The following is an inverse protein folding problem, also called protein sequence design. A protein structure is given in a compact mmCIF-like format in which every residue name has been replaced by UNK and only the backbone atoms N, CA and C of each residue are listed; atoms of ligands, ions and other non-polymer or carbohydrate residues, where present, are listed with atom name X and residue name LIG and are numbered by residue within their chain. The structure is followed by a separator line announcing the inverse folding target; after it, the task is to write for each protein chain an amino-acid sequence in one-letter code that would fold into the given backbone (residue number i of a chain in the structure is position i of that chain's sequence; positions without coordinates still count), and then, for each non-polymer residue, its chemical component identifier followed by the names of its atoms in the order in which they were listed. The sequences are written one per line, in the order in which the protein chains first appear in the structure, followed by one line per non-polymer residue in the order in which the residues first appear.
data_IF_691590240049
#
_entry.id   IF_691590240049
#
_cell.length_a   1.000
_cell.length_b   1.000
_cell.length_c   1.000
_cell.angle_alpha   90.00
_cell.angle_beta   90.00
_cell.angle_gamma   90.00
#
_symmetry.space_group_name_H-M   'P 1'
#
loop_
_entity.id
_entity.type
_entity.pdbx_description
1 polymer ?
#
# COMPACT_ATOMS: atom_id res chain seq x y z
N UNK A 1 -45.92 -30.20 29.12
CA UNK A 1 -46.27 -30.27 30.62
C UNK A 1 -44.92 -29.47 30.69
N UNK A 2 -44.66 -27.81 30.63
CA UNK A 2 -44.88 -26.72 31.40
C UNK A 2 -43.82 -26.70 32.57
N UNK A 3 -42.62 -25.94 32.89
CA UNK A 3 -43.49 -24.55 33.15
C UNK A 3 -42.33 -23.63 32.29
N UNK A 4 -42.47 -22.34 32.21
CA UNK A 4 -42.05 -21.07 32.29
C UNK A 4 -41.96 -20.57 33.41
N UNK A 5 -40.61 -19.97 34.03
CA UNK A 5 -40.63 -18.62 35.31
C UNK A 5 -39.92 -17.58 34.88
N UNK A 6 -40.57 -16.60 34.78
CA UNK A 6 -40.40 -14.94 34.56
C UNK A 6 -39.85 -14.38 36.42
N UNK A 7 -39.13 -14.06 35.85
CA UNK A 7 -38.98 -12.89 37.30
C UNK A 7 -37.56 -12.14 36.90
N UNK A 8 -37.54 -11.02 36.34
CA UNK A 8 -37.46 -9.45 37.19
C UNK A 8 -36.83 -9.26 38.17
N UNK A 9 -35.93 -7.91 38.00
CA UNK A 9 -35.15 -6.90 38.61
C UNK A 9 -34.23 -5.99 37.57
N UNK A 10 -35.01 -5.44 37.32
CA UNK A 10 -35.44 -3.95 38.33
C UNK A 10 -33.80 -3.44 38.50
N UNK A 11 -34.21 -2.05 38.62
CA UNK A 11 -33.34 -0.89 39.42
C UNK A 11 -31.88 -0.64 39.34
N UNK A 12 -31.23 0.37 38.45
CA UNK A 12 -31.55 1.27 38.28
C UNK A 12 -30.08 2.46 38.91
N UNK A 13 -29.66 3.51 38.36
CA UNK A 13 -28.46 4.00 38.84
C UNK A 13 -28.59 5.68 37.46
N UNK A 14 -29.40 6.16 37.58
CA UNK A 14 -28.42 7.92 37.47
C UNK A 14 -27.68 8.49 36.46
N UNK A 15 -28.83 8.75 35.19
CA UNK A 15 -28.68 9.79 34.78
C UNK A 15 -28.32 11.60 36.02
N UNK A 16 -27.27 11.97 36.05
CA UNK A 16 -27.53 13.82 36.04
C UNK A 16 -26.09 14.05 36.05
N UNK A 17 -25.85 15.56 35.68
CA UNK A 17 -24.57 16.26 35.70
C UNK A 17 -23.38 16.71 35.19
N UNK A 18 -23.32 17.80 33.72
CA UNK A 18 -23.80 19.29 34.30
C UNK A 18 -22.07 19.46 34.73
N UNK A 19 -21.60 20.88 33.80
CA UNK A 19 -20.51 21.11 33.63
C UNK A 19 -20.02 21.26 32.60
N UNK A 20 -20.56 22.44 31.33
CA UNK A 20 -20.42 24.27 31.44
C UNK A 20 -19.23 24.73 32.17
N UNK A 21 -18.17 24.84 30.77
CA UNK A 21 -17.53 25.41 31.12
C UNK A 21 -17.24 26.50 29.67
N UNK A 22 -17.74 27.43 29.68
CA UNK A 22 -17.34 28.96 28.86
C UNK A 22 -16.46 29.08 28.02
N UNK A 23 -17.16 29.49 27.25
CA UNK A 23 -16.65 30.87 26.24
C UNK A 23 -16.06 31.22 27.13
N UNK A 24 -14.85 31.93 26.17
CA UNK A 24 -13.91 33.39 26.83
C UNK A 24 -13.43 33.67 24.96
N UNK A 25 -14.20 34.32 24.01
CA UNK A 25 -13.66 35.42 23.11
C UNK A 25 -13.03 36.86 24.09
N UNK A 26 -11.27 36.99 23.52
CA UNK A 26 -11.16 38.02 24.21
C UNK A 26 -10.85 38.41 22.62
N UNK A 27 -12.07 39.78 22.55
CA UNK A 27 -11.75 40.63 22.33
C UNK A 27 -10.02 41.92 22.51
N UNK A 28 -10.03 42.62 21.50
CA UNK A 28 -8.80 43.73 22.34
C UNK A 28 -7.53 43.85 21.37
N UNK A 29 -6.95 44.59 20.55
CA UNK A 29 -7.09 45.59 20.45
C UNK A 29 -7.05 46.14 19.05
N UNK A 30 -8.13 47.09 18.53
CA UNK A 30 -7.71 47.89 17.38
C UNK A 30 -6.41 48.99 17.63
N UNK A 31 -5.11 48.88 17.16
CA UNK A 31 -4.22 49.88 17.07
C UNK A 31 -4.82 51.04 16.32
N UNK A 32 -4.77 52.51 16.22
CA UNK A 32 -5.30 53.04 16.21
C UNK A 32 -4.03 53.67 14.56
N UNK A 33 -4.63 53.86 13.76
CA UNK A 33 -3.92 53.84 12.49
C UNK A 33 -3.24 55.72 12.81
N UNK A 34 -2.15 55.77 12.63
CA UNK A 34 -1.61 56.92 12.29
C UNK A 34 -1.47 57.56 10.79
N UNK A 35 -2.21 58.76 10.45
CA UNK A 35 -2.78 59.48 9.13
C UNK A 35 -1.02 58.82 8.32
N UNK A 36 -1.36 58.67 7.24
CA UNK A 36 -0.23 58.25 6.05
C UNK A 36 -0.31 59.92 4.99
N UNK A 37 1.18 59.98 5.23
CA UNK A 37 1.19 60.84 4.24
C UNK A 37 0.88 60.89 2.81
N UNK A 38 0.20 62.05 1.95
CA UNK A 38 -0.43 61.85 0.59
C UNK A 38 0.80 61.08 -0.21
N UNK A 39 1.11 60.60 -0.94
CA UNK A 39 1.89 60.60 -2.27
C UNK A 39 1.75 61.31 -2.97
N UNK A 40 3.12 62.28 -3.61
CA UNK A 40 2.89 62.97 -4.80
C UNK A 40 2.27 62.36 -6.11
N UNK A 41 1.62 63.17 -6.81
CA UNK A 41 0.85 62.68 -8.29
C UNK A 41 2.18 62.37 -8.89
N UNK A 42 2.74 61.04 -9.18
CA UNK A 42 3.76 60.68 -10.47
C UNK A 42 2.62 60.19 -11.72
N UNK A 43 3.24 60.82 -12.88
CA UNK A 43 2.97 60.96 -14.15
C UNK A 43 1.96 59.47 -14.61
N UNK A 44 1.07 59.35 -15.31
CA UNK A 44 0.74 58.10 -15.61
C UNK A 44 1.69 57.36 -17.21
N UNK A 45 2.66 57.74 -17.16
CA UNK A 45 2.90 57.31 -18.33
C UNK A 45 4.30 56.60 -18.09
N UNK A 46 4.45 55.16 -18.19
CA UNK A 46 4.93 54.16 -18.23
C UNK A 46 5.49 53.38 -17.09
N UNK A 47 5.72 52.91 -15.88
CA UNK A 47 6.01 52.17 -15.34
C UNK A 47 5.52 50.59 -15.39
N UNK A 48 5.87 49.57 -15.38
CA UNK A 48 5.28 48.35 -15.57
C UNK A 48 5.26 47.81 -14.26
N UNK A 49 4.34 47.38 -13.81
CA UNK A 49 3.43 46.82 -12.56
C UNK A 49 4.79 46.06 -11.69
N UNK A 50 5.11 46.99 -10.06
CA UNK A 50 6.03 45.87 -9.09
C UNK A 50 5.01 44.06 -9.25
N UNK A 51 5.59 43.38 -9.53
CA UNK A 51 5.66 41.85 -10.07
C UNK A 51 5.35 41.68 -8.44
N UNK A 52 4.41 41.15 -8.05
CA UNK A 52 4.18 40.74 -7.20
C UNK A 52 5.13 39.69 -6.66
N UNK A 53 5.12 39.23 -5.34
CA UNK A 53 5.91 37.39 -5.21
C UNK A 53 5.40 36.51 -5.38
N UNK A 54 6.11 36.14 -6.94
CA UNK A 54 5.28 34.68 -7.31
C UNK A 54 6.55 33.87 -6.61
N UNK A 55 5.72 33.83 -5.51
CA UNK A 55 6.24 32.60 -4.76
C UNK A 55 5.05 31.86 -4.13
N UNK A 56 4.59 31.16 -4.97
CA UNK A 56 3.34 30.04 -4.56
C UNK A 56 4.74 28.90 -4.68
N UNK A 57 5.42 29.07 -3.83
CA UNK A 57 6.45 27.77 -3.19
C UNK A 57 5.23 26.67 -3.62
N UNK A 58 5.37 25.73 -4.60
CA UNK A 58 4.22 24.35 -5.15
C UNK A 58 4.79 23.81 -3.68
N UNK A 59 3.84 23.67 -2.85
CA UNK A 59 3.85 22.37 -1.90
C UNK A 59 4.67 21.65 -2.31
N UNK A 60 5.48 20.79 -1.49
CA UNK A 60 6.44 19.99 -1.45
C UNK A 60 5.35 18.59 -1.71
N UNK A 61 5.06 17.87 -3.02
CA UNK A 61 4.02 16.83 -3.18
C UNK A 61 4.83 15.77 -2.29
N UNK A 62 6.10 15.70 -1.84
CA UNK A 62 6.45 14.46 -1.10
C UNK A 62 6.26 14.83 0.30
N UNK A 63 5.94 15.84 1.10
CA UNK A 63 5.96 16.33 2.01
C UNK A 63 4.53 15.16 3.06
N UNK A 64 4.06 14.59 3.20
CA UNK A 64 3.18 13.37 3.41
C UNK A 64 3.67 12.17 3.28
N UNK A 65 4.65 12.22 2.28
CA UNK A 65 5.08 10.60 1.76
C UNK A 65 6.32 10.81 3.08
N UNK A 66 7.20 11.57 3.20
CA UNK A 66 8.59 11.69 4.03
C UNK A 66 8.05 12.14 5.73
N UNK A 67 6.85 12.78 5.82
CA UNK A 67 6.23 12.64 7.31
C UNK A 67 5.91 11.28 7.65
N UNK A 68 4.87 10.23 7.13
CA UNK A 68 4.88 9.08 6.99
C UNK A 68 5.81 7.97 7.35
N UNK A 69 7.01 8.57 6.78
CA UNK A 69 7.83 7.57 6.70
C UNK A 69 9.00 7.78 7.70
N UNK A 70 8.74 9.33 8.13
CA UNK A 70 9.38 9.61 9.71
C UNK A 70 9.16 9.43 10.54
N UNK A 71 7.29 8.89 10.66
CA UNK A 71 6.59 8.23 11.49
C UNK A 71 6.38 6.75 11.41
N UNK A 72 7.20 6.31 10.74
CA UNK A 72 7.17 4.94 10.21
C UNK A 72 5.30 3.86 10.34
N UNK A 73 4.73 5.20 9.91
CA UNK A 73 3.43 4.41 9.90
C UNK A 73 3.13 4.20 8.13
N UNK A 74 3.26 2.66 8.33
CA UNK A 74 3.41 1.87 6.78
C UNK A 74 1.98 2.39 5.95
N UNK A 75 0.55 2.67 7.17
CA UNK A 75 -0.60 2.63 6.51
C UNK A 75 -0.27 4.20 6.02
N UNK A 76 -0.13 5.25 6.65
CA UNK A 76 -0.31 6.40 5.93
C UNK A 76 0.77 7.15 4.91
N UNK A 77 1.73 5.74 4.83
CA UNK A 77 2.92 5.90 3.43
C UNK A 77 2.05 5.81 2.41
N UNK A 78 1.51 4.31 2.76
CA UNK A 78 0.65 3.95 1.47
C UNK A 78 -0.56 4.57 1.13
N UNK A 79 -1.44 5.53 1.80
CA UNK A 79 -2.28 6.55 1.28
C UNK A 79 -1.79 7.82 0.76
N UNK A 80 -0.84 8.18 1.11
CA UNK A 80 0.28 9.60 1.04
C UNK A 80 0.71 8.94 -0.89
N UNK A 81 1.67 7.71 -1.04
CA UNK A 81 1.61 7.55 -2.11
C UNK A 81 0.84 6.99 -2.99
N UNK A 82 -0.48 7.03 -2.98
CA UNK A 82 -1.65 7.47 -3.68
C UNK A 82 -2.51 8.36 -4.26
N UNK A 83 -1.70 9.36 -3.21
CA UNK A 83 -2.34 10.18 -3.26
C UNK A 83 -1.77 11.52 -4.27
N UNK A 84 -0.33 11.11 -4.40
CA UNK A 84 0.37 11.71 -5.63
C UNK A 84 -0.23 11.52 -6.76
N UNK A 85 0.01 12.92 -7.12
CA UNK A 85 -0.04 12.98 -9.02
C UNK A 85 1.51 12.80 -9.53
N UNK A 86 1.53 11.60 -9.75
CA UNK A 86 2.92 11.02 -9.97
C UNK A 86 3.26 11.62 -11.59
N UNK A 87 2.23 11.55 -12.46
CA UNK A 87 2.48 12.44 -14.07
C UNK A 87 3.28 13.82 -13.96
N UNK A 88 2.88 14.57 -13.16
CA UNK A 88 3.42 15.88 -12.96
C UNK A 88 4.56 15.80 -11.91
N UNK A 89 5.23 15.10 -11.46
CA UNK A 89 6.39 14.67 -10.29
C UNK A 89 7.52 14.36 -10.90
N UNK A 90 8.68 15.21 -11.11
CA UNK A 90 9.48 14.83 -11.37
C UNK A 90 11.04 14.25 -11.28
N UNK A 91 11.30 13.48 -12.13
CA UNK A 91 12.41 12.68 -11.65
C UNK A 91 13.09 12.84 -10.66
N UNK A 92 13.64 13.60 -9.45
CA UNK A 92 14.29 13.25 -8.45
C UNK A 92 13.16 13.00 -7.57
N UNK A 93 11.88 13.44 -7.61
CA UNK A 93 10.80 13.21 -6.43
C UNK A 93 10.70 11.96 -6.68
N UNK A 94 10.31 10.99 -7.99
CA UNK A 94 10.67 9.68 -8.20
C UNK A 94 11.59 8.89 -7.01
N UNK A 95 12.59 9.31 -7.29
CA UNK A 95 13.96 8.99 -6.87
C UNK A 95 13.79 8.45 -5.12
N UNK A 96 13.31 9.84 -4.72
CA UNK A 96 13.15 10.10 -3.33
C UNK A 96 12.31 9.67 -2.66
N UNK A 97 10.65 9.43 -3.35
CA UNK A 97 9.88 8.18 -3.09
C UNK A 97 10.07 6.89 -3.10
N UNK A 98 11.16 6.54 -4.21
CA UNK A 98 11.60 5.09 -3.62
C UNK A 98 13.09 4.73 -2.59
N UNK A 99 13.26 5.73 -2.35
CA UNK A 99 14.36 5.71 -1.13
C UNK A 99 12.98 5.70 0.35
N UNK A 100 12.58 6.54 0.01
CA UNK A 100 11.62 6.78 1.29
C UNK A 100 11.25 5.06 1.52
N UNK A 101 10.24 4.44 0.74
CA UNK A 101 9.83 3.37 0.50
C UNK A 101 10.25 2.23 0.72
N UNK A 102 11.84 2.46 0.53
CA UNK A 102 13.02 1.18 1.03
C UNK A 102 13.44 1.45 2.34
N UNK A 103 13.63 2.58 2.94
CA UNK A 103 14.09 2.93 4.37
C UNK A 103 12.99 2.68 5.11
N UNK A 104 11.38 2.30 5.20
CA UNK A 104 10.11 2.29 5.77
C UNK A 104 9.93 0.43 5.64
N UNK A 105 10.58 -0.37 4.45
CA UNK A 105 9.79 -1.43 4.49
C UNK A 105 8.92 -1.86 3.29
N UNK A 106 8.75 -0.87 2.86
CA UNK A 106 7.82 -1.09 1.37
C UNK A 106 8.32 -1.57 -0.03
N UNK A 107 8.88 -2.40 0.15
CA UNK A 107 9.84 -3.06 -0.86
C UNK A 107 8.94 -2.93 -2.64
N UNK A 108 7.49 -3.74 -2.14
CA UNK A 108 6.68 -3.77 -3.62
C UNK A 108 6.47 -2.25 -4.23
N UNK A 109 6.45 -1.37 -3.28
CA UNK A 109 6.55 0.03 -3.38
C UNK A 109 7.67 0.77 -4.53
N UNK A 110 8.44 0.47 -3.50
CA UNK A 110 9.68 0.71 -4.16
C UNK A 110 10.13 0.40 -5.50
N UNK A 111 9.77 -0.69 -5.38
CA UNK A 111 10.01 -1.46 -7.43
C UNK A 111 9.06 -0.91 -8.47
N UNK A 112 7.71 -1.04 -7.25
CA UNK A 112 7.03 -0.17 -8.62
C UNK A 112 7.03 1.13 -9.62
N UNK A 113 7.70 1.79 -7.90
CA UNK A 113 8.33 3.29 -8.35
C UNK A 113 9.36 3.43 -8.89
N UNK A 114 10.39 2.62 -9.10
CA UNK A 114 11.83 2.14 -9.99
C UNK A 114 11.52 1.86 -11.35
N UNK A 115 10.53 0.80 -11.04
CA UNK A 115 10.78 0.38 -12.79
C UNK A 115 9.20 1.51 -13.58
N UNK A 116 8.22 2.09 -12.65
CA UNK A 116 7.73 3.09 -13.78
C UNK A 116 8.16 4.17 -13.67
N UNK A 117 9.39 4.53 -13.06
CA UNK A 117 9.94 5.78 -12.83
C UNK A 117 11.43 5.49 -14.39
N UNK A 118 11.78 4.61 -14.32
CA UNK A 118 13.10 4.16 -15.10
C UNK A 118 11.93 4.48 -16.61
N UNK A 119 10.81 3.87 -16.95
CA UNK A 119 10.18 4.14 -18.01
C UNK A 119 9.84 5.29 -18.85
N UNK A 120 9.26 6.28 -17.73
CA UNK A 120 8.92 7.81 -17.53
C UNK A 120 10.34 8.66 -17.81
N UNK A 121 11.04 8.21 -17.31
CA UNK A 121 12.32 8.82 -17.39
C UNK A 121 13.77 8.07 -17.65
N UNK A 122 13.62 7.77 -19.09
CA UNK A 122 15.04 7.05 -20.04
C UNK A 122 16.22 7.59 -19.35
N UNK A 123 16.13 8.75 -19.62
CA UNK A 123 17.81 9.35 -19.79
C UNK A 123 17.57 9.97 -18.15
N UNK A 124 17.08 9.34 -17.27
CA UNK A 124 17.38 9.59 -15.43
C UNK A 124 18.48 8.60 -14.85
N UNK A 125 19.53 8.97 -14.67
CA UNK A 125 20.31 8.04 -14.72
C UNK A 125 20.14 7.02 -13.31
N UNK A 126 19.40 7.40 -11.62
CA UNK A 126 19.68 7.15 -10.72
C UNK A 126 18.49 6.09 -11.02
N UNK A 127 17.14 6.73 -11.65
CA UNK A 127 16.04 5.75 -11.99
C UNK A 127 16.39 4.41 -12.42
N UNK A 128 17.46 4.69 -13.93
CA UNK A 128 18.02 3.35 -14.52
C UNK A 128 18.59 2.67 -13.28
N UNK A 129 19.88 2.88 -12.94
CA UNK A 129 20.05 2.22 -11.42
C UNK A 129 19.69 1.35 -10.26
N UNK A 130 18.31 2.47 -10.24
CA UNK A 130 17.39 1.82 -8.95
C UNK A 130 16.73 0.52 -9.57
N UNK A 131 15.88 0.73 -10.67
CA UNK A 131 15.18 0.05 -11.40
C UNK A 131 16.12 -1.25 -11.82
N UNK A 132 16.97 -0.85 -12.18
CA UNK A 132 18.10 -2.37 -12.40
C UNK A 132 18.60 -3.06 -11.08
N UNK A 133 18.38 -2.31 -9.99
CA UNK A 133 19.20 -3.03 -8.56
C UNK A 133 17.59 -3.72 -7.73
N UNK A 134 16.41 -3.39 -8.28
CA UNK A 134 15.22 -3.66 -7.35
C UNK A 134 14.28 -4.72 -8.83
N UNK A 135 14.79 -4.67 -9.95
CA UNK A 135 14.36 -5.88 -10.90
C UNK A 135 14.39 -7.53 -10.26
N UNK A 136 13.33 -7.37 -10.43
CA UNK A 136 13.06 -9.31 -9.97
C UNK A 136 14.34 -9.96 -10.70
N UNK A 137 15.07 -10.34 -9.49
CA UNK A 137 15.99 -11.83 -10.35
C UNK A 137 15.17 -13.00 -11.07
N UNK A 138 15.17 -12.73 -12.12
CA UNK A 138 13.91 -13.62 -13.05
C UNK A 138 14.90 -14.84 -12.23
N UNK A 139 13.90 -15.89 -12.08
CA UNK A 139 14.38 -17.40 -12.22
C UNK A 139 15.30 -17.60 -13.65
N UNK A 140 16.01 -18.25 -13.58
CA UNK A 140 16.18 -18.82 -15.05
C UNK A 140 15.81 -19.51 -15.42
N UNK A 141 14.58 -19.13 -16.52
CA UNK A 141 13.59 -20.19 -17.05
C UNK A 141 14.30 -21.56 -17.74
N UNK A 142 14.96 -21.95 -17.26
CA UNK A 142 15.18 -23.27 -17.86
C UNK A 142 13.83 -23.97 -18.60
N UNK A 143 14.28 -23.55 -19.96
CA UNK A 143 13.74 -23.71 -21.23
C UNK A 143 13.52 -25.19 -21.40
N UNK A 144 12.88 -25.98 -20.40
CA UNK A 144 12.27 -27.37 -20.71
C UNK A 144 10.58 -26.95 -20.99
N UNK A 145 10.27 -27.61 -22.08
CA UNK A 145 8.19 -27.82 -22.10
C UNK A 145 7.95 -28.19 -21.08
N UNK A 146 7.00 -26.76 -21.21
CA UNK A 146 6.13 -27.01 -19.58
C UNK A 146 5.79 -28.34 -19.35
N UNK A 147 5.65 -29.44 -18.32
CA UNK A 147 5.00 -30.31 -17.71
C UNK A 147 4.02 -30.64 -18.37
N UNK A 148 3.77 -31.21 -19.55
CA UNK A 148 2.10 -31.37 -20.33
C UNK A 148 1.15 -31.94 -19.67
N UNK A 149 1.87 -32.77 -18.58
CA UNK A 149 0.83 -33.10 -17.41
C UNK A 149 0.07 -31.99 -16.89
N UNK A 150 0.85 -31.13 -16.06
CA UNK A 150 0.44 -29.79 -15.49
C UNK A 150 -1.19 -29.32 -15.50
N UNK A 151 -1.87 -29.88 -16.92
CA UNK A 151 -3.17 -28.68 -17.39
C UNK A 151 -4.26 -30.18 -16.57
N UNK A 152 -3.90 -31.38 -16.78
CA UNK A 152 -4.07 -32.80 -16.22
C UNK A 152 -3.88 -32.74 -14.88
N UNK A 153 -3.19 -32.72 -14.21
CA UNK A 153 -2.82 -32.89 -12.49
C UNK A 153 -3.86 -31.33 -11.85
N UNK A 154 -3.80 -30.70 -12.38
CA UNK A 154 -5.15 -29.09 -12.19
C UNK A 154 -6.42 -29.25 -12.56
N UNK A 155 -6.51 -30.07 -13.44
CA UNK A 155 -7.93 -30.57 -13.75
C UNK A 155 -8.53 -32.17 -12.13
N UNK A 156 -7.74 -32.71 -12.10
CA UNK A 156 -8.05 -33.94 -11.57
C UNK A 156 -8.09 -33.14 -10.05
N UNK A 157 -7.14 -32.28 -9.53
CA UNK A 157 -7.81 -31.08 -8.22
C UNK A 157 -8.78 -30.49 -8.09
N UNK A 158 -9.45 -29.97 -9.33
CA UNK A 158 -10.33 -28.90 -9.43
C UNK A 158 -11.77 -30.29 -9.38
N UNK A 159 -11.49 -31.61 -10.20
CA UNK A 159 -12.37 -32.83 -9.68
C UNK A 159 -12.43 -33.10 -8.54
N UNK A 160 -11.61 -33.38 -7.64
CA UNK A 160 -11.73 -34.35 -6.80
C UNK A 160 -10.96 -33.75 -5.30
N UNK A 161 -11.21 -32.36 -5.14
CA UNK A 161 -10.57 -31.67 -3.83
C UNK A 161 -11.60 -31.77 -2.78
N UNK A 162 -12.69 -31.70 -2.82
CA UNK A 162 -13.81 -32.02 -1.87
C UNK A 162 -13.45 -33.30 -0.82
N UNK A 163 -12.83 -34.47 -1.97
CA UNK A 163 -13.12 -35.53 -1.42
C UNK A 163 -11.66 -36.14 -0.33
N UNK A 164 -10.83 -34.58 -0.61
CA UNK A 164 -9.59 -35.23 0.21
C UNK A 164 -9.14 -34.10 0.92
N UNK A 165 -10.01 -33.14 1.30
CA UNK A 165 -9.79 -31.94 2.47
C UNK A 165 -8.45 -32.17 3.49
N UNK A 166 -8.20 -31.67 3.88
CA UNK A 166 -6.80 -31.59 4.75
C UNK A 166 -5.91 -32.60 4.67
N UNK A 167 -5.78 -33.13 3.33
CA UNK A 167 -5.06 -34.02 3.25
C UNK A 167 -4.24 -33.65 2.37
N UNK A 168 -2.96 -34.33 2.26
CA UNK A 168 -1.89 -34.03 1.44
C UNK A 168 -2.20 -35.23 -0.08
N UNK A 169 -1.85 -34.62 -1.45
CA UNK A 169 -2.49 -35.72 -2.80
C UNK A 169 -1.06 -35.01 -3.27
N UNK A 170 -1.19 -36.47 -4.02
CA UNK A 170 0.21 -36.35 -5.38
C UNK A 170 -0.37 -37.15 -6.69
N UNK A 171 -0.90 -35.81 -7.64
CA UNK A 171 -1.41 -36.26 -8.60
C UNK A 171 0.36 -35.94 -9.96
N UNK A 172 -0.11 -36.85 -11.21
CA UNK A 172 0.90 -37.17 -12.28
C UNK A 172 -0.37 -37.72 -13.31
N UNK A 173 -0.14 -36.51 -14.26
CA UNK A 173 -0.24 -37.14 -15.09
C UNK A 173 -1.98 -37.07 -15.32
N UNK A 174 -2.68 -36.54 -14.30
CA UNK A 174 -4.12 -36.44 -14.22
C UNK A 174 -4.47 -37.67 -13.48
N UNK A 175 -3.70 -38.44 -12.67
CA UNK A 175 -3.32 -39.80 -12.06
C UNK A 175 -3.70 -39.20 -10.40
N UNK A 176 -4.31 -40.12 -9.79
CA UNK A 176 -4.01 -39.52 -8.48
C UNK A 176 -2.81 -41.05 -8.00
N UNK A 177 -1.83 -40.77 -7.26
CA UNK A 177 -1.04 -42.00 -7.06
C UNK A 177 -0.82 -41.44 -5.33
N UNK A 178 -1.31 -40.76 -4.52
CA UNK A 178 -1.73 -41.20 -2.97
C UNK A 178 -2.33 -40.01 -2.73
N UNK A 179 -2.88 -40.32 -1.36
CA UNK A 179 -3.44 -39.13 -0.67
C UNK A 179 -3.14 -39.72 0.91
N UNK A 180 -2.60 -39.02 1.69
CA UNK A 180 -2.09 -38.86 3.34
C UNK A 180 -2.55 -37.93 4.28
N UNK A 181 -2.37 -38.28 5.08
CA UNK A 181 -2.92 -36.82 6.40
C UNK A 181 -1.56 -36.03 6.74
N UNK A 182 -0.13 -36.60 6.31
CA UNK A 182 0.68 -36.07 6.39
C UNK A 182 1.85 -36.22 5.21
N UNK A 183 2.61 -35.45 4.75
CA UNK A 183 3.22 -35.53 3.25
C UNK A 183 4.63 -36.55 3.63
N UNK A 184 4.90 -36.99 4.93
CA UNK A 184 5.58 -37.89 5.43
C UNK A 184 4.95 -39.32 4.95
N UNK A 185 3.70 -39.36 5.42
CA UNK A 185 3.08 -40.73 4.94
C UNK A 185 2.78 -40.73 3.44
N UNK A 186 2.53 -39.71 2.76
CA UNK A 186 2.22 -39.28 1.14
C UNK A 186 3.88 -39.80 0.35
N UNK A 187 5.12 -39.42 1.06
CA UNK A 187 6.27 -39.76 0.46
C UNK A 187 6.53 -41.28 0.80
N UNK A 188 6.21 -42.01 1.81
CA UNK A 188 6.53 -43.09 2.42
C UNK A 188 5.68 -44.07 1.08
N UNK A 189 4.18 -43.76 0.92
CA UNK A 189 3.48 -44.25 -0.22
C UNK A 189 3.50 -44.11 -1.70
N UNK A 190 4.19 -43.35 -1.70
CA UNK A 190 4.90 -42.78 -3.06
C UNK A 190 6.14 -42.51 -3.32
N UNK A 191 6.63 -43.86 -3.62
CA UNK A 191 8.20 -43.77 -3.62
C UNK A 191 9.15 -42.78 -4.78
N UNK A 192 7.87 -43.23 -5.77
CA UNK A 192 8.51 -42.21 -7.08
C UNK A 192 7.85 -41.12 -7.21
N UNK A 193 7.69 -40.04 -6.15
CA UNK A 193 7.04 -38.67 -6.87
C UNK A 193 7.58 -37.78 -7.52
N UNK A 194 8.68 -37.95 -7.99
CA UNK A 194 9.67 -37.54 -9.14
C UNK A 194 8.56 -37.06 -10.30
N UNK A 195 8.23 -35.52 -10.35
CA UNK A 195 7.45 -35.06 -11.55
C UNK A 195 5.80 -35.27 -11.12
N UNK A 196 5.62 -35.82 -10.25
CA UNK A 196 4.19 -35.48 -9.66
C UNK A 196 4.15 -34.50 -9.15
N UNK A 197 2.60 -33.60 -9.08
CA UNK A 197 2.18 -32.61 -8.47
C UNK A 197 1.67 -32.74 -6.94
N UNK A 198 2.39 -32.65 -6.38
CA UNK A 198 2.34 -32.36 -4.95
C UNK A 198 1.56 -31.28 -4.09
N UNK A 199 0.26 -31.38 -3.47
CA UNK A 199 -0.41 -30.03 -2.77
C UNK A 199 -0.88 -30.88 -1.49
N UNK A 200 -1.12 -29.69 -0.62
CA UNK A 200 -2.08 -29.86 0.42
C UNK A 200 -3.32 -29.47 0.52
N UNK A 201 -4.96 -30.06 0.42
CA UNK A 201 -6.30 -29.62 -0.44
C UNK A 201 -6.54 -28.81 0.97
N UNK A 202 -6.91 -27.37 1.01
CA UNK A 202 -7.64 -26.76 1.92
C UNK A 202 -8.40 -25.53 1.76
N UNK A 203 -8.99 -25.86 0.39
CA UNK A 203 -9.36 -24.49 -0.33
C UNK A 203 -10.89 -25.23 -1.28
#
# INVERSE_FOLDING_TARGET
MSQIAIESDKDGSTITSAGDAVVREAAVAYVTRSPRPAPPRADPRAAPAPAAPAVSMSADPLAPLRAAADAEDMLAFRRAYRAIHWETALPDQWADAVYLALRTGHHIIARDLADRGRQRFPDHALLQKMGRILAPKQPATIGGPGDPSAGADMAWFAAHRDDYWGQWVAVKNGQLLGAAATIKELMERVPNWRGATISQIFW
#
